data_IF_659765281553
#
_entry.id   IF_659765281553
#
_cell.length_a   1.000
_cell.length_b   1.000
_cell.length_c   1.000
_cell.angle_alpha   90.00
_cell.angle_beta   90.00
_cell.angle_gamma   90.00
#
_symmetry.space_group_name_H-M   'P 1'
#
loop_
_entity.id
_entity.type
_entity.pdbx_description
1 polymer ?
#
# COMPACT_ATOMS: atom_id res chain seq x y z
N UNK A 1 -19.59 45.06 -4.99
CA UNK A 1 -18.61 44.87 -7.22
C UNK A 1 -18.49 43.30 -7.11
N UNK A 2 -18.89 43.14 -8.09
CA UNK A 2 -18.41 41.31 -8.78
C UNK A 2 -17.63 41.72 -9.84
N UNK A 3 -16.78 40.92 -9.01
CA UNK A 3 -15.40 40.37 -10.19
C UNK A 3 -16.40 39.82 -11.51
N UNK A 4 -16.20 40.20 -12.29
CA UNK A 4 -16.31 39.67 -13.84
C UNK A 4 -15.46 38.64 -13.85
N UNK A 5 -15.85 37.56 -14.00
CA UNK A 5 -15.06 36.44 -14.52
C UNK A 5 -14.47 36.37 -15.48
N UNK A 6 -15.12 36.97 -16.69
CA UNK A 6 -14.53 36.74 -18.04
C UNK A 6 -13.43 37.57 -18.43
N UNK A 7 -12.58 38.46 -17.32
CA UNK A 7 -11.67 38.89 -17.09
C UNK A 7 -10.02 38.49 -16.42
N UNK A 8 -10.81 37.17 -16.12
CA UNK A 8 -9.58 36.52 -15.67
C UNK A 8 -8.68 35.91 -16.76
N UNK A 9 -7.44 36.46 -16.29
CA UNK A 9 -6.45 35.34 -17.71
C UNK A 9 -6.77 33.96 -17.51
N UNK A 10 -6.61 33.76 -18.64
CA UNK A 10 -6.50 31.80 -18.65
C UNK A 10 -5.20 31.30 -18.24
N UNK A 11 -4.31 31.74 -17.95
CA UNK A 11 -3.47 31.03 -17.17
C UNK A 11 -3.52 31.47 -15.57
N UNK A 12 -4.02 32.03 -14.96
CA UNK A 12 -4.99 32.21 -13.64
C UNK A 12 -5.64 31.41 -13.33
N UNK A 13 -7.02 31.15 -14.80
CA UNK A 13 -7.87 30.08 -14.39
C UNK A 13 -7.14 28.77 -14.70
N UNK A 14 -6.03 28.55 -15.68
CA UNK A 14 -5.68 27.07 -15.33
C UNK A 14 -4.92 26.83 -14.17
N UNK A 15 -4.30 27.90 -13.62
CA UNK A 15 -3.50 27.88 -11.93
C UNK A 15 -4.58 27.71 -10.95
N UNK A 16 -5.80 28.49 -11.02
CA UNK A 16 -6.98 28.14 -9.96
C UNK A 16 -7.55 26.61 -10.16
N UNK A 17 -7.15 26.03 -11.64
CA UNK A 17 -7.75 24.96 -11.63
C UNK A 17 -6.71 23.59 -11.55
N UNK A 18 -5.69 24.05 -11.47
CA UNK A 18 -4.59 23.26 -11.27
C UNK A 18 -3.65 22.93 -9.68
N UNK A 19 -4.39 24.22 -8.61
CA UNK A 19 -4.52 24.03 -7.22
C UNK A 19 -5.71 23.20 -6.64
N UNK A 20 -5.39 22.07 -6.34
CA UNK A 20 -6.44 21.52 -5.86
C UNK A 20 -7.03 22.16 -4.63
N UNK A 21 -7.97 22.61 -4.48
CA UNK A 21 -7.89 23.69 -3.73
C UNK A 21 -8.57 22.41 -1.84
N UNK A 22 -8.70 21.27 -2.52
CA UNK A 22 -8.14 20.05 -1.47
C UNK A 22 -7.17 19.75 -0.52
N UNK A 23 -6.15 20.37 -0.80
CA UNK A 23 -4.86 20.01 0.17
C UNK A 23 -4.99 21.05 0.76
N UNK A 24 -5.02 20.36 2.18
CA UNK A 24 -4.34 20.79 3.98
C UNK A 24 -2.91 21.99 3.46
N UNK A 25 -3.23 22.85 3.29
CA UNK A 25 -1.74 23.74 2.83
C UNK A 25 -0.85 23.37 4.13
N UNK A 26 -0.87 22.56 5.60
CA UNK A 26 -0.07 22.26 6.58
C UNK A 26 0.65 21.00 5.75
N UNK A 27 0.18 20.38 4.84
CA UNK A 27 1.19 19.42 3.66
C UNK A 27 2.39 20.01 3.09
N UNK A 28 2.65 21.29 2.60
CA UNK A 28 3.46 21.72 1.78
C UNK A 28 4.67 22.45 3.27
N UNK A 29 4.47 22.37 4.52
CA UNK A 29 5.35 22.99 5.50
C UNK A 29 6.78 21.83 5.21
N UNK A 30 8.12 22.70 5.24
CA UNK A 30 9.17 21.64 5.55
C UNK A 30 9.23 21.16 6.53
N UNK A 31 10.73 20.51 6.83
CA UNK A 31 10.74 19.79 8.08
C UNK A 31 11.72 20.78 8.85
N UNK A 32 12.18 21.86 8.93
CA UNK A 32 12.40 22.77 9.63
C UNK A 32 11.15 23.56 10.58
N UNK A 33 10.27 23.87 10.08
CA UNK A 33 8.98 24.57 10.48
C UNK A 33 8.03 23.31 10.90
N UNK A 34 8.00 22.81 10.26
CA UNK A 34 7.49 21.06 11.15
C UNK A 34 8.52 21.02 13.03
N UNK A 35 9.73 20.83 12.82
CA UNK A 35 10.38 20.24 14.12
C UNK A 35 9.95 21.16 15.34
N UNK A 36 9.86 22.98 14.89
CA UNK A 36 9.70 24.02 15.86
C UNK A 36 8.08 24.48 16.10
N UNK A 37 7.21 23.68 15.04
CA UNK A 37 5.87 23.87 15.55
C UNK A 37 5.21 22.90 16.80
N UNK A 38 4.19 23.98 17.20
CA UNK A 38 4.00 23.39 18.45
C UNK A 38 3.41 22.02 17.88
N UNK A 39 2.97 21.02 19.25
CA UNK A 39 2.81 19.58 18.58
C UNK A 39 1.15 19.05 17.90
N UNK A 40 -0.02 19.96 18.47
CA UNK A 40 -0.86 19.99 17.34
C UNK A 40 -0.96 20.20 15.75
N UNK A 41 0.15 20.50 15.52
CA UNK A 41 0.73 20.46 13.72
C UNK A 41 0.39 18.92 13.54
N UNK A 42 0.15 17.59 14.30
CA UNK A 42 0.31 16.71 13.86
C UNK A 42 -1.45 16.14 13.44
N UNK A 43 -2.04 17.13 14.01
CA UNK A 43 -3.80 16.77 13.83
C UNK A 43 -4.01 17.16 12.21
N UNK A 44 -3.46 18.17 11.62
CA UNK A 44 -3.31 18.53 10.49
C UNK A 44 -2.50 17.62 9.46
N UNK A 45 -1.63 17.38 9.75
CA UNK A 45 -0.34 16.34 8.92
C UNK A 45 -0.87 14.84 8.75
N UNK A 46 -1.76 14.77 9.58
CA UNK A 46 -2.22 13.01 9.52
C UNK A 46 -2.93 12.55 8.50
N UNK A 47 -3.78 14.02 8.43
CA UNK A 47 -4.26 13.82 6.02
C UNK A 47 -3.98 14.17 5.48
N UNK A 48 -2.57 14.57 5.34
CA UNK A 48 -1.59 14.52 4.67
C UNK A 48 -0.90 12.98 3.56
N UNK A 49 -1.49 13.31 1.90
CA UNK A 49 -0.96 12.10 1.59
C UNK A 49 0.05 11.51 1.54
N UNK A 50 1.11 11.90 0.81
CA UNK A 50 2.65 11.94 1.31
C UNK A 50 3.22 12.86 1.80
N UNK A 51 4.58 12.34 2.05
CA UNK A 51 5.36 13.18 2.92
C UNK A 51 7.16 12.97 2.20
N UNK A 52 7.61 14.40 2.27
CA UNK A 52 9.32 14.20 2.31
C UNK A 52 10.13 13.95 3.05
N UNK A 53 11.51 13.61 2.81
CA UNK A 53 12.14 12.79 3.84
C UNK A 53 12.54 13.91 5.21
N UNK A 54 12.43 15.25 4.79
CA UNK A 54 12.60 15.90 6.14
C UNK A 54 11.43 16.05 6.89
N UNK A 55 10.15 16.06 6.25
CA UNK A 55 9.19 15.92 6.80
C UNK A 55 8.78 14.49 7.40
N UNK A 56 8.88 13.46 6.87
CA UNK A 56 9.42 12.08 7.48
C UNK A 56 9.70 12.35 9.42
N UNK A 57 11.40 12.91 9.24
CA UNK A 57 11.77 12.81 10.24
C UNK A 57 11.34 13.95 11.48
N UNK A 58 10.94 15.09 10.76
CA UNK A 58 10.54 15.60 11.57
C UNK A 58 8.93 15.39 12.50
N UNK A 59 8.08 15.05 11.56
CA UNK A 59 7.35 14.15 12.28
C UNK A 59 7.58 12.84 12.66
N UNK A 60 8.29 12.26 12.85
CA UNK A 60 8.28 11.01 13.45
C UNK A 60 9.41 11.75 15.23
N UNK A 61 10.24 12.63 15.12
CA UNK A 61 10.80 13.43 16.24
C UNK A 61 9.78 14.57 17.17
N UNK A 62 9.07 14.92 16.79
CA UNK A 62 7.57 15.10 17.37
C UNK A 62 6.88 14.36 18.10
N UNK A 63 6.49 12.89 17.39
CA UNK A 63 5.47 12.04 17.73
C UNK A 63 6.54 11.01 19.13
N UNK A 64 7.66 11.07 19.42
CA UNK A 64 8.65 10.03 20.29
C UNK A 64 8.99 11.64 21.21
N UNK A 65 9.35 12.50 20.89
CA UNK A 65 10.11 13.33 21.83
C UNK A 65 9.28 14.03 22.77
N UNK A 66 8.02 14.89 22.20
CA UNK A 66 7.05 15.45 22.43
C UNK A 66 5.92 15.13 23.22
N UNK A 67 5.17 15.35 24.64
CA UNK A 67 4.19 14.70 25.53
C UNK A 67 3.32 15.21 24.25
N UNK A 68 2.70 13.91 23.65
CA UNK A 68 2.09 13.96 22.33
C UNK A 68 0.34 13.57 23.08
N UNK A 69 -0.77 14.19 22.49
CA UNK A 69 -2.18 13.17 22.71
C UNK A 69 -2.21 11.61 22.62
N UNK A 70 -1.66 11.27 21.83
CA UNK A 70 -1.43 9.73 21.78
C UNK A 70 -0.44 8.87 22.76
N UNK A 71 0.32 9.68 23.67
CA UNK A 71 0.68 9.24 24.44
C UNK A 71 1.91 8.07 23.62
N UNK A 72 3.33 7.46 24.50
CA UNK A 72 4.40 6.95 24.47
C UNK A 72 4.34 5.70 23.25
N UNK A 73 4.98 5.54 22.08
CA UNK A 73 5.05 4.38 21.07
C UNK A 73 4.57 3.18 21.49
N UNK A 74 4.79 2.83 22.72
CA UNK A 74 4.46 1.50 23.70
C UNK A 74 3.40 1.68 24.47
N UNK A 75 2.38 2.56 24.28
CA UNK A 75 1.17 2.74 24.73
C UNK A 75 -0.11 2.65 23.78
N UNK A 76 0.37 2.43 22.78
CA UNK A 76 -0.56 3.29 21.83
C UNK A 76 -1.22 1.58 21.72
N UNK A 77 -2.60 1.75 21.62
CA UNK A 77 -3.93 0.58 20.93
C UNK A 77 -3.58 0.35 19.01
N UNK A 78 -4.46 0.04 18.93
CA UNK A 78 -5.30 -0.47 17.44
C UNK A 78 -5.95 0.88 17.44
N UNK A 79 -6.81 1.65 18.20
CA UNK A 79 -7.76 2.34 18.15
C UNK A 79 -6.20 4.04 18.02
N UNK A 80 -5.74 4.41 18.74
CA UNK A 80 -4.44 5.01 18.58
C UNK A 80 -3.85 5.02 17.01
N UNK A 81 -3.91 3.92 16.40
CA UNK A 81 -2.92 3.83 15.08
C UNK A 81 -4.33 4.28 14.26
N UNK A 82 -5.31 4.10 14.54
CA UNK A 82 -6.44 4.63 13.03
C UNK A 82 -6.84 6.22 13.64
N UNK A 83 -6.61 6.10 14.09
CA UNK A 83 -6.61 8.17 14.94
C UNK A 83 -5.33 8.78 14.45
N UNK A 84 -3.89 8.18 14.36
CA UNK A 84 -3.16 8.64 13.70
C UNK A 84 -2.82 9.14 12.34
N UNK A 85 -3.99 8.56 11.40
CA UNK A 85 -4.28 9.19 10.02
C UNK A 85 -3.54 8.50 9.10
N UNK A 86 -2.34 9.37 8.32
CA UNK A 86 -1.07 8.63 7.20
C UNK A 86 -0.04 8.96 8.25
N UNK A 87 -0.03 9.41 9.58
CA UNK A 87 1.44 9.59 9.93
C UNK A 87 1.90 8.44 10.31
N UNK A 88 1.81 7.17 10.31
CA UNK A 88 2.69 6.01 9.95
C UNK A 88 3.59 5.85 8.92
N UNK A 89 3.16 6.54 7.71
CA UNK A 89 4.01 6.62 6.47
C UNK A 89 5.48 7.27 6.95
N UNK A 90 5.63 8.06 8.12
CA UNK A 90 6.52 8.40 8.59
C UNK A 90 7.69 7.95 9.49
N UNK A 91 6.90 6.76 10.26
CA UNK A 91 8.04 5.40 11.41
C UNK A 91 8.50 5.14 10.59
N UNK A 92 10.23 5.18 10.96
CA UNK A 92 11.16 4.35 10.83
C UNK A 92 11.62 3.65 12.03
N UNK A 93 11.68 4.05 13.11
CA UNK A 93 12.66 3.54 14.25
C UNK A 93 11.11 3.51 15.11
N UNK A 94 10.41 4.12 14.99
CA UNK A 94 8.83 4.09 15.77
C UNK A 94 8.20 2.66 15.54
N UNK A 95 8.31 1.94 15.22
CA UNK A 95 7.77 0.71 14.48
C UNK A 95 8.34 -0.60 16.23
N UNK A 96 9.36 -0.20 16.03
CA UNK A 96 10.07 -0.97 17.09
C UNK A 96 9.46 -0.46 18.48
N UNK A 97 8.96 0.54 18.95
CA UNK A 97 7.98 0.34 20.18
C UNK A 97 6.91 0.19 20.42
N UNK A 98 6.15 0.02 19.07
CA UNK A 98 4.70 0.01 19.39
C UNK A 98 4.44 -1.42 19.60
N UNK A 99 3.41 -1.45 20.51
CA UNK A 99 3.04 -2.57 20.49
C UNK A 99 2.63 -3.43 19.46
N UNK A 100 2.91 -4.98 19.35
CA UNK A 100 2.90 -5.64 18.25
C UNK A 100 1.53 -6.26 17.71
N UNK A 101 0.59 -6.47 19.18
CA UNK A 101 -0.57 -6.81 18.76
C UNK A 101 -1.82 -5.65 18.71
N UNK A 102 -1.29 -4.47 19.01
CA UNK A 102 -1.42 -3.43 18.11
C UNK A 102 -1.52 -3.27 16.99
N UNK A 103 -0.09 -3.14 16.44
CA UNK A 103 0.03 -3.40 15.19
C UNK A 103 -0.81 -4.28 14.15
N UNK A 104 -0.72 -5.51 14.84
CA UNK A 104 -1.40 -6.58 14.04
C UNK A 104 -2.75 -6.17 13.79
N UNK A 105 -3.73 -5.75 14.74
CA UNK A 105 -5.04 -5.35 14.80
C UNK A 105 -5.38 -4.23 13.75
N UNK A 106 -4.21 -3.07 13.80
CA UNK A 106 -4.34 -1.79 12.95
C UNK A 106 -3.78 -1.80 11.50
N UNK A 107 -2.91 -2.14 11.24
CA UNK A 107 -1.82 -2.58 9.71
C UNK A 107 -2.94 -3.03 8.88
N UNK A 108 -3.82 -4.40 9.18
CA UNK A 108 -4.42 -4.38 7.67
C UNK A 108 -5.61 -3.14 7.57
N UNK A 109 -6.44 -2.68 8.28
CA UNK A 109 -6.88 -1.04 8.08
C UNK A 109 -6.48 -0.28 7.41
N UNK A 110 -5.02 0.11 7.87
CA UNK A 110 -4.46 0.89 7.40
C UNK A 110 -3.96 0.73 6.29
N UNK A 111 -3.20 -0.42 5.70
CA UNK A 111 -3.32 -0.64 4.45
C UNK A 111 -3.84 -1.13 3.32
N UNK A 112 -5.22 -1.11 3.80
CA UNK A 112 -6.82 -1.19 2.80
C UNK A 112 -6.62 0.28 2.98
N UNK A 113 -6.58 0.93 3.46
CA UNK A 113 -6.90 2.55 3.38
C UNK A 113 -5.73 3.28 2.11
N UNK A 114 -4.68 2.64 2.74
CA UNK A 114 -3.39 3.02 1.89
C UNK A 114 -3.48 2.84 0.27
N UNK A 115 -3.71 1.47 0.16
CA UNK A 115 -4.00 1.39 -1.14
C UNK A 115 -4.79 1.93 -1.91
N UNK A 116 -6.38 2.28 -1.38
CA UNK A 116 -7.00 3.24 -2.30
C UNK A 116 -6.50 4.49 -2.25
N UNK A 117 -5.55 4.85 -1.48
CA UNK A 117 -5.57 6.45 -1.30
C UNK A 117 -3.66 7.28 -2.26
N UNK A 118 -3.11 5.61 -2.34
CA UNK A 118 -2.01 6.06 -2.80
C UNK A 118 -1.34 4.99 -4.03
N UNK A 119 -0.54 5.46 -4.50
CA UNK A 119 0.11 4.58 -6.09
C UNK A 119 0.96 2.94 -5.47
N UNK A 120 0.65 2.27 -5.99
CA UNK A 120 1.39 0.94 -5.82
C UNK A 120 2.99 1.18 -5.35
N UNK A 121 4.02 1.99 -5.26
CA UNK A 121 4.79 2.12 -5.25
C UNK A 121 5.13 2.83 -3.97
N UNK A 122 4.19 3.38 -3.27
CA UNK A 122 4.52 3.94 -2.19
C UNK A 122 4.05 3.06 -0.86
N UNK A 123 2.74 1.70 -1.35
CA UNK A 123 2.15 1.07 -0.88
C UNK A 123 3.09 -0.25 -0.37
N UNK A 124 3.91 -0.20 -1.60
CA UNK A 124 4.97 -1.27 -1.77
C UNK A 124 6.30 -0.86 -0.14
N UNK A 125 6.62 0.32 -0.93
CA UNK A 125 8.06 1.15 0.00
C UNK A 125 7.75 0.75 1.45
N UNK A 126 6.40 0.96 2.02
CA UNK A 126 5.86 1.04 3.41
C UNK A 126 6.12 -0.49 3.57
N UNK A 127 5.44 -1.47 2.84
CA UNK A 127 5.30 -2.77 3.09
C UNK A 127 7.13 -3.16 3.41
N UNK A 128 7.66 -2.77 2.59
CA UNK A 128 9.60 -3.09 2.83
C UNK A 128 10.23 -2.74 4.30
N UNK A 129 9.83 -1.10 4.29
CA UNK A 129 9.81 -0.45 5.73
C UNK A 129 9.25 -1.74 7.45
N UNK A 130 8.19 -1.74 6.77
CA UNK A 130 7.81 -2.78 8.05
C UNK A 130 8.05 -3.83 8.41
N UNK A 131 8.63 -4.77 6.94
CA UNK A 131 9.51 -5.92 7.25
C UNK A 131 10.59 -5.63 7.23
N UNK A 132 10.90 -4.83 7.86
CA UNK A 132 12.73 -4.25 8.27
C UNK A 132 12.89 -4.28 9.39
N UNK A 133 11.26 -3.58 10.04
CA UNK A 133 11.29 -3.04 11.20
C UNK A 133 10.43 -3.82 12.41
N UNK A 134 9.24 -4.66 11.97
CA UNK A 134 8.74 -5.30 12.69
C UNK A 134 8.76 -6.76 12.84
N UNK A 135 8.76 -7.29 13.54
CA UNK A 135 9.30 -9.12 13.80
C UNK A 135 8.13 -9.77 13.75
N UNK A 136 7.22 -9.84 12.78
CA UNK A 136 6.25 -10.52 11.87
C UNK A 136 6.20 -12.06 11.48
N UNK A 137 7.57 -12.60 11.75
CA UNK A 137 8.10 -13.61 11.60
C UNK A 137 7.44 -14.60 12.43
N UNK A 138 6.56 -15.05 11.01
CA UNK A 138 5.90 -16.66 11.68
C UNK A 138 6.47 -17.96 11.31
N UNK A 139 6.62 -18.47 12.21
CA UNK A 139 6.90 -20.37 11.57
C UNK A 139 6.43 -20.76 11.00
N UNK A 140 6.91 -21.31 9.40
CA UNK A 140 6.41 -21.83 8.44
C UNK A 140 5.71 -22.97 8.57
N UNK A 141 4.47 -22.80 8.73
CA UNK A 141 3.57 -24.01 8.74
C UNK A 141 1.99 -23.66 7.48
N UNK A 142 1.67 -24.88 6.97
CA UNK A 142 1.05 -24.63 5.72
C UNK A 142 -0.11 -23.44 6.30
N UNK A 143 0.06 -22.54 5.47
CA UNK A 143 -0.97 -21.31 5.24
C UNK A 143 -2.31 -21.74 5.43
N UNK A 144 -2.84 -21.59 6.21
CA UNK A 144 -4.81 -21.90 5.43
C UNK A 144 -5.58 -20.82 5.10
N UNK A 145 -6.69 -20.95 4.61
CA UNK A 145 -6.81 -19.99 3.27
C UNK A 145 -7.73 -18.54 4.72
N UNK A 146 -8.25 -18.95 5.66
CA UNK A 146 -8.94 -17.95 6.68
C UNK A 146 -7.44 -17.28 7.35
N UNK A 147 -6.29 -17.56 7.19
CA UNK A 147 -4.94 -16.93 7.75
C UNK A 147 -4.81 -15.66 6.50
N UNK A 148 -5.21 -15.73 5.38
CA UNK A 148 -5.04 -14.73 4.24
C UNK A 148 -5.52 -13.35 4.47
N UNK A 149 -4.44 -12.46 4.70
CA UNK A 149 -5.43 -11.00 4.91
C UNK A 149 -4.10 -10.13 4.29
N UNK A 150 -4.32 -8.74 4.40
CA UNK A 150 -3.40 -7.34 4.41
C UNK A 150 -2.01 -8.01 4.99
N UNK A 151 -1.43 -8.88 5.84
CA UNK A 151 -0.27 -9.11 6.49
C UNK A 151 0.69 -10.00 5.75
N UNK A 152 -0.12 -11.01 4.93
CA UNK A 152 0.08 -12.28 4.43
C UNK A 152 1.48 -11.50 3.65
N UNK A 153 1.64 -10.47 2.94
CA UNK A 153 2.90 -10.42 2.50
C UNK A 153 4.15 -9.87 3.53
N UNK A 154 3.70 -9.44 4.16
CA UNK A 154 4.91 -9.33 5.13
C UNK A 154 5.21 -10.06 6.51
N UNK A 155 4.28 -11.09 6.29
CA UNK A 155 4.56 -12.34 7.23
C UNK A 155 5.28 -13.53 6.48
N UNK A 156 4.90 -13.61 5.48
CA UNK A 156 5.64 -14.91 4.30
C UNK A 156 6.57 -13.73 3.16
N UNK A 157 7.54 -14.20 3.29
CA UNK A 157 8.95 -13.82 1.82
C UNK A 157 8.53 -14.82 1.01
N UNK A 158 9.05 -14.60 -0.03
CA UNK A 158 9.17 -15.30 -1.25
C UNK A 158 9.18 -16.62 -0.88
N UNK A 159 10.10 -17.36 -0.06
CA UNK A 159 10.62 -18.69 0.13
C UNK A 159 9.70 -19.34 0.76
N UNK A 160 9.39 -18.58 2.35
CA UNK A 160 8.62 -19.03 2.93
C UNK A 160 6.75 -19.29 2.46
N UNK A 161 6.43 -18.68 1.17
CA UNK A 161 5.29 -18.44 0.45
C UNK A 161 5.31 -19.43 -0.34
N UNK A 162 6.51 -19.91 -1.00
CA UNK A 162 6.34 -20.97 -1.84
C UNK A 162 6.38 -22.36 -1.06
N UNK A 163 6.78 -22.66 0.14
CA UNK A 163 7.00 -23.38 1.08
C UNK A 163 5.45 -24.36 1.82
N UNK A 164 4.97 -22.94 2.07
CA UNK A 164 4.15 -22.72 3.11
C UNK A 164 2.36 -22.83 2.33
N UNK A 165 2.53 -21.87 1.46
CA UNK A 165 1.12 -22.20 0.65
C UNK A 165 0.86 -23.05 -0.52
N UNK A 166 0.12 -23.92 0.27
CA UNK A 166 0.12 -25.38 -1.24
C UNK A 166 -0.91 -24.88 -2.61
N UNK A 167 -1.26 -25.54 -3.39
CA UNK A 167 -1.56 -25.28 -5.06
C UNK A 167 -2.82 -25.18 -4.32
N UNK A 168 -3.87 -25.69 -3.44
CA UNK A 168 -5.18 -25.90 -2.91
C UNK A 168 -5.65 -24.70 -2.78
N UNK A 169 -4.79 -24.20 -1.47
CA UNK A 169 -5.19 -22.91 -0.66
C UNK A 169 -4.95 -21.89 -2.19
N UNK A 170 -4.14 -21.65 -2.89
CA UNK A 170 -3.65 -20.84 -4.41
C UNK A 170 -4.80 -20.89 -4.76
N UNK A 171 -5.31 -22.42 -5.21
CA UNK A 171 -6.78 -22.25 -6.17
C UNK A 171 -7.70 -21.75 -6.02
N UNK A 172 -7.78 -22.04 -4.68
CA UNK A 172 -9.41 -21.61 -4.40
C UNK A 172 -9.34 -19.83 -3.49
N UNK A 173 -8.05 -19.00 -3.59
CA UNK A 173 -8.15 -18.20 -3.48
C UNK A 173 -7.20 -17.17 -3.74
N UNK A 174 -7.38 -17.57 -5.55
CA UNK A 174 -6.83 -16.47 -6.27
C UNK A 174 -6.82 -14.91 -6.06
N UNK A 175 -8.50 -14.54 -6.22
CA UNK A 175 -9.27 -13.20 -5.88
C UNK A 175 -8.36 -12.48 -4.66
N UNK A 176 -8.60 -12.70 -3.28
CA UNK A 176 -7.92 -12.41 -2.37
C UNK A 176 -6.73 -12.53 -2.39
N UNK A 177 -5.84 -13.19 -2.90
CA UNK A 177 -4.15 -13.27 -3.03
C UNK A 177 -3.60 -12.04 -3.83
N UNK A 178 -4.83 -12.14 -4.82
CA UNK A 178 -4.75 -11.31 -6.40
C UNK A 178 -4.53 -9.69 -6.04
N UNK A 179 -5.18 -9.39 -4.45
CA UNK A 179 -5.84 -8.44 -4.36
C UNK A 179 -4.76 -7.82 -3.15
N UNK A 180 -3.50 -8.53 -2.93
CA UNK A 180 -2.82 -8.23 -1.55
C UNK A 180 -1.61 -7.72 -2.32
N UNK A 181 -0.51 -6.64 -2.10
CA UNK A 181 0.53 -5.97 -2.13
C UNK A 181 1.68 -6.63 -1.93
N UNK A 182 1.85 -7.66 -2.39
CA UNK A 182 2.74 -8.49 -2.75
C UNK A 182 4.02 -7.98 -3.89
N UNK A 183 5.40 -7.91 -2.75
CA UNK A 183 6.23 -7.78 -4.22
C UNK A 183 6.59 -8.81 -5.11
N UNK A 184 7.35 -8.10 -6.44
CA UNK A 184 7.71 -8.87 -7.53
C UNK A 184 8.19 -10.24 -7.35
N UNK A 185 9.12 -10.69 -5.94
CA UNK A 185 9.75 -11.98 -5.84
C UNK A 185 8.31 -12.91 -5.47
N UNK A 186 7.77 -12.65 -4.68
CA UNK A 186 6.57 -13.10 -3.94
C UNK A 186 5.34 -13.60 -5.21
N UNK A 187 5.06 -12.33 -5.83
CA UNK A 187 3.91 -12.57 -7.02
C UNK A 187 4.22 -13.39 -8.07
N UNK A 188 6.05 -13.76 -8.19
CA UNK A 188 6.52 -14.42 -9.41
C UNK A 188 6.42 -16.15 -8.53
N UNK A 189 6.13 -16.43 -7.21
CA UNK A 189 5.91 -17.34 -6.56
C UNK A 189 4.59 -18.05 -7.01
N UNK A 190 3.95 -17.12 -6.82
CA UNK A 190 2.43 -17.33 -6.59
C UNK A 190 2.11 -17.60 -8.63
N UNK A 191 2.71 -17.12 -9.32
CA UNK A 191 2.47 -16.97 -10.91
C UNK A 191 3.22 -18.75 -11.03
N UNK A 192 4.37 -19.05 -10.51
CA UNK A 192 5.08 -20.46 -10.57
C UNK A 192 4.31 -21.74 -9.85
N UNK A 193 3.79 -21.38 -9.40
CA UNK A 193 2.67 -22.26 -8.65
C UNK A 193 1.27 -22.39 -9.49
N UNK A 194 0.54 -21.45 -9.87
CA UNK A 194 -0.15 -21.57 -11.03
C UNK A 194 -0.02 -22.22 -12.42
N UNK A 195 1.30 -21.82 -12.91
CA UNK A 195 1.76 -22.57 -13.84
C UNK A 195 1.79 -23.85 -13.62
N UNK A 196 1.99 -24.25 -12.57
CA UNK A 196 1.86 -26.07 -12.52
C UNK A 196 0.79 -26.23 -12.27
N UNK A 197 -0.38 -25.69 -11.83
CA UNK A 197 -1.83 -26.35 -11.75
C UNK A 197 -2.31 -26.41 -13.40
N UNK A 198 -1.96 -25.22 -13.99
CA UNK A 198 -2.43 -24.80 -15.40
C UNK A 198 -0.95 -24.99 -16.16
N UNK A 199 -0.59 -26.43 -16.52
CA UNK A 199 0.90 -26.14 -17.88
C UNK A 199 0.11 -25.94 -18.75
N UNK A 200 -1.04 -26.12 -19.58
CA UNK A 200 -1.85 -25.57 -20.74
C UNK A 200 -1.98 -24.38 -20.62
N UNK A 201 -1.90 -23.91 -19.89
CA UNK A 201 -2.44 -21.95 -19.82
C UNK A 201 -3.51 -21.83 -19.24
N UNK A 202 -4.14 -20.53 -18.60
CA UNK A 202 -4.72 -20.42 -17.38
C UNK A 202 -6.26 -20.64 -17.92
N UNK A 203 -7.19 -20.79 -17.52
CA UNK A 203 -8.37 -21.05 -18.27
C UNK A 203 -9.15 -19.36 -18.16
N UNK A 204 -9.70 -18.99 -18.38
CA UNK A 204 -10.59 -17.85 -18.56
C UNK A 204 -11.33 -16.78 -17.14
N UNK A 205 -11.95 -17.78 -16.52
CA UNK A 205 -12.72 -17.62 -15.17
C UNK A 205 -11.49 -17.50 -14.19
N UNK A 206 -10.19 -17.78 -14.27
CA UNK A 206 -9.07 -18.16 -13.34
C UNK A 206 -8.16 -16.51 -13.55
N UNK A 207 -8.63 -16.41 -14.93
CA UNK A 207 -7.65 -15.18 -15.31
C UNK A 207 -8.29 -13.78 -14.57
N UNK A 208 -9.63 -13.53 -14.20
CA UNK A 208 -10.86 -12.63 -14.23
C UNK A 208 -10.00 -12.71 -12.50
N UNK A 209 -9.57 -13.49 -11.86
CA UNK A 209 -9.22 -13.33 -10.40
C UNK A 209 -7.62 -12.89 -10.09
N UNK A 210 -7.11 -12.65 -10.75
CA UNK A 210 -5.11 -12.84 -10.70
C UNK A 210 -4.92 -11.68 -10.22
N UNK A 211 -5.90 -10.21 -10.57
CA UNK A 211 -5.33 -8.83 -9.94
C UNK A 211 -4.17 -8.97 -10.11
N UNK A 212 -3.05 -8.64 -8.90
CA UNK A 212 -1.85 -8.08 -8.88
C UNK A 212 -0.77 -9.46 -9.64
N UNK A 213 -0.80 -10.37 -9.74
CA UNK A 213 -0.17 -11.63 -9.87
C UNK A 213 -0.52 -11.77 -11.27
N UNK A 214 -1.46 -11.03 -12.01
CA UNK A 214 -1.00 -10.62 -13.26
C UNK A 214 0.13 -9.73 -14.24
N UNK A 215 0.38 -9.20 -13.42
CA UNK A 215 1.30 -8.17 -13.55
C UNK A 215 2.78 -8.93 -13.65
N UNK A 216 3.03 -10.15 -13.43
CA UNK A 216 4.13 -10.41 -13.41
C UNK A 216 4.63 -11.52 -14.66
N UNK A 217 3.44 -12.00 -15.76
CA UNK A 217 2.89 -12.76 -16.43
C UNK A 217 3.83 -12.03 -17.98
N UNK A 218 4.45 -12.70 -18.76
CA UNK A 218 4.90 -12.09 -19.58
C UNK A 218 4.09 -12.32 -21.05
N UNK A 219 4.21 -11.75 -22.40
CA UNK A 219 3.23 -11.98 -23.71
C UNK A 219 3.32 -13.47 -24.18
N UNK A 220 4.91 -14.27 -23.62
CA UNK A 220 4.89 -15.32 -24.46
C UNK A 220 4.00 -16.52 -23.40
N UNK A 221 3.96 -16.21 -21.56
CA UNK A 221 3.36 -16.82 -21.10
C UNK A 221 1.83 -16.79 -21.00
N UNK A 222 1.77 -15.71 -21.30
CA UNK A 222 -0.13 -14.63 -21.82
C UNK A 222 -0.70 -15.80 -23.30
N UNK A 223 0.28 -15.54 -24.00
CA UNK A 223 0.08 -16.61 -25.68
C UNK A 223 -1.02 -17.80 -25.20
N UNK A 224 -0.36 -18.63 -24.17
CA UNK A 224 -1.15 -19.83 -23.80
C UNK A 224 -2.17 -19.86 -23.50
N UNK A 225 -2.74 -18.53 -22.69
CA UNK A 225 -4.44 -18.42 -21.74
C UNK A 225 -5.26 -18.45 -22.97
N UNK A 226 -6.26 -19.61 -22.46
CA UNK A 226 -7.66 -19.58 -23.05
C UNK A 226 -8.43 -18.87 -22.72
N UNK A 227 -8.42 -17.81 -23.32
CA UNK A 227 -9.20 -16.32 -23.30
C UNK A 227 -10.49 -16.29 -25.16
N UNK A 228 -11.34 -16.20 -24.07
CA UNK A 228 -12.39 -15.95 -25.26
C UNK A 228 -13.42 -14.66 -25.30
N UNK A 229 -12.91 -14.01 -24.54
CA UNK A 229 -13.82 -12.72 -24.33
C UNK A 229 -13.17 -11.65 -24.87
N UNK A 230 -13.09 -10.61 -25.48
CA UNK A 230 -12.20 -9.40 -25.62
C UNK A 230 -12.14 -8.52 -24.74
N UNK A 231 -12.95 -8.60 -23.55
CA UNK A 231 -12.67 -8.01 -22.33
C UNK A 231 -12.25 -8.17 -21.17
N UNK A 232 -12.32 -9.43 -21.16
CA UNK A 232 -10.86 -10.46 -20.59
C UNK A 232 -9.73 -10.00 -20.47
N UNK A 233 -9.42 -10.09 -22.07
CA UNK A 233 -8.04 -9.50 -22.71
C UNK A 233 -7.70 -8.40 -22.42
N UNK A 234 -8.71 -7.14 -22.49
CA UNK A 234 -8.23 -5.77 -22.36
C UNK A 234 -8.30 -5.69 -20.64
N UNK A 235 -9.00 -6.21 -19.63
CA UNK A 235 -8.58 -6.55 -18.59
C UNK A 235 -7.27 -6.76 -17.92
N UNK A 236 -6.28 -7.94 -18.73
CA UNK A 236 -5.50 -7.96 -17.91
C UNK A 236 -3.95 -7.26 -18.86
N UNK A 237 -4.61 -6.47 -20.22
CA UNK A 237 -3.73 -5.97 -21.12
C UNK A 237 -3.04 -4.78 -20.23
N UNK A 238 -4.68 -4.07 -20.08
CA UNK A 238 -4.39 -2.80 -19.18
C UNK A 238 -3.85 -2.89 -17.13
N UNK A 239 -3.39 -3.94 -16.72
CA UNK A 239 -3.49 -4.00 -15.78
C UNK A 239 -1.81 -3.41 -15.14
N UNK A 240 -1.15 -4.26 -16.22
CA UNK A 240 -0.18 -4.35 -15.73
C UNK A 240 0.22 -2.03 -16.09
N UNK A 241 -0.17 -1.48 -17.08
CA UNK A 241 -0.18 -0.41 -17.66
C UNK A 241 -1.08 0.59 -16.45
N UNK A 242 -1.68 0.12 -15.41
CA UNK A 242 -2.32 1.35 -14.79
C UNK A 242 -1.36 1.18 -13.46
N UNK A 243 0.06 0.23 -13.22
CA UNK A 243 0.96 0.16 -12.32
C UNK A 243 1.89 0.79 -13.52
N UNK A 244 2.25 1.34 -14.66
CA UNK A 244 3.61 1.86 -15.08
C UNK A 244 3.40 3.25 -15.54
N UNK A 245 1.74 3.45 -15.15
CA UNK A 245 1.66 5.10 -15.76
C UNK A 245 1.94 6.10 -14.30
N UNK A 246 2.53 5.47 -13.12
CA UNK A 246 3.13 6.38 -12.13
C UNK A 246 5.16 6.82 -12.64
N UNK A 247 4.95 6.44 -13.38
CA UNK A 247 6.66 7.02 -14.54
C UNK A 247 6.30 8.35 -14.81
N UNK A 248 5.97 9.27 -14.20
CA UNK A 248 6.34 10.64 -14.67
C UNK A 248 6.61 11.72 -13.55
#
# INVERSE_FOLDING_TARGET
>A
MEVDVDMIPEDVLLYFKSVDFKTNPNCDLDGATISTSHISILEQLKNCVSYTKSQKSAIEALLNNSPTRYGLPSSWTSLTLDELGNLPLTFTFTWKHVNLVALQYALPRFLKRLKTSNPPNVVLGFIDQLKLQANFTETCTELAAEDIDELTPIKYDAVQLDKCLSHLVLKNNIFVLGTLSFDSTQLHVLKYKLVQLYPNGLPEDTILLLGNISTVFNATEMSSWNITQVDTLGQVLLNPLKHSQVRK
#
